data_IF_542637014949
#
_entry.id   IF_542637014949
#
_cell.length_a   1.000
_cell.length_b   1.000
_cell.length_c   1.000
_cell.angle_alpha   90.00
_cell.angle_beta   90.00
_cell.angle_gamma   90.00
#
_symmetry.space_group_name_H-M   'P 1'
#
loop_
_entity.id
_entity.type
_entity.pdbx_description
1 polymer ?
#
# COMPACT_ATOMS: atom_id res chain seq x y z
N UNK A 1 9.05 -32.51 8.00
CA UNK A 1 9.88 -32.55 9.14
C UNK A 1 9.74 -31.25 9.72
N UNK A 2 9.13 -30.92 10.85
CA UNK A 2 9.33 -29.33 11.81
C UNK A 2 10.79 -29.34 11.46
N UNK A 3 10.66 -27.77 11.47
CA UNK A 3 11.48 -26.71 11.14
C UNK A 3 12.11 -26.92 13.02
N UNK A 4 13.75 -27.03 13.06
CA UNK A 4 14.30 -26.46 14.73
C UNK A 4 13.74 -25.44 15.20
N UNK A 5 13.78 -25.47 16.39
CA UNK A 5 13.35 -23.60 17.14
C UNK A 5 14.34 -22.29 16.48
N UNK A 6 15.81 -22.93 15.95
CA UNK A 6 16.69 -22.12 15.70
C UNK A 6 16.49 -21.58 14.26
N UNK A 7 15.68 -22.45 13.39
CA UNK A 7 15.27 -22.07 11.86
C UNK A 7 14.10 -21.30 12.33
N UNK A 8 13.36 -21.27 13.29
CA UNK A 8 12.16 -20.28 13.65
C UNK A 8 12.69 -19.15 13.61
N UNK A 9 13.72 -18.95 15.01
CA UNK A 9 14.32 -17.78 15.40
C UNK A 9 14.92 -16.75 14.04
N UNK A 10 15.98 -17.92 12.83
CA UNK A 10 15.84 -17.00 11.84
C UNK A 10 15.00 -16.26 10.73
N UNK A 11 14.18 -17.51 11.01
CA UNK A 11 12.68 -16.79 9.69
C UNK A 11 12.05 -15.40 10.54
N UNK A 12 11.92 -15.66 11.92
CA UNK A 12 11.69 -14.14 12.43
C UNK A 12 12.63 -13.56 12.30
N UNK A 13 13.79 -13.29 12.31
CA UNK A 13 14.65 -11.88 11.79
C UNK A 13 14.37 -12.09 10.44
N UNK A 14 14.29 -12.73 9.36
CA UNK A 14 14.17 -12.67 8.04
C UNK A 14 12.66 -11.71 7.67
N UNK A 15 11.55 -11.90 8.69
CA UNK A 15 10.49 -11.31 8.83
C UNK A 15 11.03 -9.94 8.87
N UNK A 16 12.03 -9.45 10.48
CA UNK A 16 11.65 -8.22 10.23
C UNK A 16 12.98 -7.28 9.56
N UNK A 17 13.77 -7.96 8.79
CA UNK A 17 14.50 -7.25 7.94
C UNK A 17 13.19 -7.01 6.95
N UNK A 18 12.37 -7.85 6.11
CA UNK A 18 11.29 -7.34 4.82
C UNK A 18 10.10 -6.01 5.53
N UNK A 19 10.27 -5.98 7.09
CA UNK A 19 9.69 -4.93 6.92
C UNK A 19 10.22 -3.14 6.91
N UNK A 20 11.95 -3.41 6.57
CA UNK A 20 12.87 -2.01 6.42
C UNK A 20 12.31 -1.71 5.15
N UNK A 21 11.95 -2.81 3.87
CA UNK A 21 11.74 -2.04 2.35
C UNK A 21 10.42 -1.00 2.46
N UNK A 22 10.36 -0.12 1.05
CA UNK A 22 8.68 0.25 0.45
C UNK A 22 9.02 -0.51 -0.70
N UNK A 23 9.06 -1.87 -0.97
CA UNK A 23 8.80 -2.05 -2.15
C UNK A 23 8.11 -2.13 -2.93
N UNK A 24 6.84 -1.24 -2.77
CA UNK A 24 5.22 -1.55 -3.66
C UNK A 24 5.45 -1.22 -4.78
N UNK A 25 5.07 -1.88 -6.32
CA UNK A 25 4.19 -3.16 -5.97
C UNK A 25 4.64 -4.23 -5.59
N UNK A 26 6.06 -4.76 -5.39
CA UNK A 26 6.79 -5.99 -5.43
C UNK A 26 6.70 -6.04 -3.63
N UNK A 27 6.42 -7.29 -3.13
CA UNK A 27 7.03 -7.88 -1.93
C UNK A 27 7.89 -7.77 -0.79
N UNK A 28 7.12 -7.17 -0.22
CA UNK A 28 8.40 -7.48 1.24
C UNK A 28 9.42 -8.56 1.14
N UNK A 29 10.78 -8.50 1.19
CA UNK A 29 11.30 -10.15 1.10
C UNK A 29 12.60 -9.75 2.21
N UNK A 30 12.66 -10.43 3.01
CA UNK A 30 13.69 -10.22 4.03
C UNK A 30 14.74 -11.88 3.63
N UNK A 31 15.81 -11.78 3.75
CA UNK A 31 16.65 -12.88 4.06
C UNK A 31 18.12 -12.91 4.61
N UNK A 32 18.11 -14.16 5.52
CA UNK A 32 19.17 -14.13 6.25
C UNK A 32 20.06 -15.50 5.65
N UNK A 33 21.55 -15.41 5.94
CA UNK A 33 22.28 -16.76 5.34
C UNK A 33 22.72 -16.87 7.05
N UNK A 34 23.15 -18.32 7.32
CA UNK A 34 23.96 -18.54 8.77
C UNK A 34 24.57 -19.76 7.99
N UNK A 35 25.74 -19.90 8.68
CA UNK A 35 26.97 -21.15 8.96
C UNK A 35 27.16 -21.32 10.27
N UNK A 36 27.62 -22.92 10.06
CA UNK A 36 27.56 -23.01 11.60
C UNK A 36 27.09 -22.70 12.27
N UNK A 37 25.78 -22.35 12.79
CA UNK A 37 25.19 -21.18 13.53
C UNK A 37 25.21 -19.74 13.83
N UNK A 38 26.03 -19.44 13.01
CA UNK A 38 26.42 -17.66 12.93
C UNK A 38 25.61 -16.87 11.84
N UNK A 39 25.46 -15.86 12.18
CA UNK A 39 25.13 -14.89 10.85
C UNK A 39 26.04 -14.28 9.93
N UNK A 40 25.83 -14.68 8.30
CA UNK A 40 26.89 -14.46 7.75
C UNK A 40 26.64 -13.42 6.57
N UNK A 41 25.11 -13.24 6.50
CA UNK A 41 24.53 -12.46 5.61
C UNK A 41 23.32 -11.89 5.84
N UNK A 42 22.92 -10.75 5.39
CA UNK A 42 21.55 -10.31 5.78
C UNK A 42 21.57 -9.48 4.72
N UNK A 43 20.00 -9.74 4.34
CA UNK A 43 19.62 -8.71 3.34
C UNK A 43 18.04 -8.23 3.15
N UNK A 44 17.49 -7.48 2.69
CA UNK A 44 15.71 -7.25 2.42
C UNK A 44 15.47 -6.17 1.00
N UNK A 45 14.36 -6.58 0.24
CA UNK A 45 14.40 -5.65 -0.73
C UNK A 45 13.86 -4.23 -0.54
N UNK A 46 15.09 -3.39 -0.75
CA UNK A 46 14.36 -1.82 -0.23
C UNK A 46 13.23 -1.22 -0.45
N UNK A 47 13.20 -1.61 -2.34
CA UNK A 47 12.59 -0.63 -3.35
C UNK A 47 12.36 -1.22 -4.93
N UNK A 48 11.15 -0.76 -5.23
CA UNK A 48 11.23 -1.83 -7.08
C UNK A 48 12.11 -0.90 -7.57
N UNK A 49 12.60 -2.26 -7.91
CA UNK A 49 14.50 -1.31 -8.95
C UNK A 49 15.44 -1.88 -8.30
N UNK A 50 15.41 -2.47 -7.31
CA UNK A 50 17.00 -2.38 -6.69
C UNK A 50 16.94 -4.07 -6.03
N UNK A 51 18.08 -4.69 -6.34
CA UNK A 51 18.21 -5.97 -6.13
C UNK A 51 17.19 -6.94 -5.00
N UNK A 52 17.50 -7.86 -5.14
CA UNK A 52 16.37 -8.98 -4.39
C UNK A 52 17.26 -8.95 -3.21
N UNK A 53 16.79 -9.31 -1.83
CA UNK A 53 17.01 -9.84 -0.61
C UNK A 53 17.74 -11.03 -0.40
N UNK A 54 17.85 -11.93 -1.36
CA UNK A 54 18.77 -12.85 -1.05
C UNK A 54 20.41 -12.14 -2.07
N UNK A 55 20.30 -11.42 -3.21
CA UNK A 55 21.32 -10.71 -3.53
C UNK A 55 21.86 -9.91 -2.80
N UNK A 56 21.23 -9.37 -2.08
CA UNK A 56 22.47 -8.54 -0.48
C UNK A 56 22.83 -9.44 0.53
N UNK A 57 21.86 -10.74 0.96
CA UNK A 57 22.42 -11.24 1.57
C UNK A 57 23.55 -12.36 1.28
N UNK A 58 23.67 -12.61 0.02
CA UNK A 58 24.83 -13.31 -0.62
C UNK A 58 25.69 -12.55 -0.30
N UNK A 59 25.96 -11.32 -1.29
CA UNK A 59 26.89 -9.97 -1.18
C UNK A 59 27.44 -9.88 0.18
N UNK A 60 26.75 -9.62 1.04
CA UNK A 60 27.50 -9.76 2.61
C UNK A 60 28.17 -11.34 3.19
N UNK A 61 27.76 -12.23 3.14
CA UNK A 61 28.20 -13.34 3.02
C UNK A 61 29.71 -13.82 2.31
N UNK A 62 29.74 -13.27 1.53
CA UNK A 62 30.66 -13.66 -0.10
C UNK A 62 31.01 -15.25 0.25
N UNK A 63 32.34 -15.57 0.35
CA UNK A 63 32.25 -17.35 0.38
C UNK A 63 31.87 -17.74 1.29
N UNK A 64 31.51 -17.66 2.53
CA UNK A 64 30.65 -18.11 3.86
C UNK A 64 29.19 -18.63 3.39
N UNK A 65 29.22 -18.28 2.26
CA UNK A 65 27.55 -18.72 1.38
C UNK A 65 27.54 -20.26 1.56
N UNK A 66 28.96 -20.49 1.00
CA UNK A 66 29.06 -22.29 0.31
C UNK A 66 28.81 -22.91 1.63
N UNK A 67 28.06 -24.02 1.14
CA UNK A 67 27.76 -24.85 2.07
C UNK A 67 26.92 -23.89 3.32
N UNK A 68 26.50 -23.10 3.52
CA UNK A 68 24.98 -21.90 4.44
C UNK A 68 24.11 -22.91 4.35
N UNK A 69 23.06 -22.29 5.14
CA UNK A 69 21.47 -22.26 5.19
C UNK A 69 20.96 -20.99 4.88
N UNK A 70 19.78 -20.35 3.84
CA UNK A 70 19.37 -19.36 3.61
C UNK A 70 18.48 -19.23 3.81
N UNK A 71 17.63 -18.70 4.86
CA UNK A 71 15.80 -18.07 5.31
C UNK A 71 15.61 -17.02 4.34
N UNK A 72 14.39 -17.62 3.74
CA UNK A 72 13.92 -16.48 2.99
C UNK A 72 12.20 -16.16 3.18
N UNK A 73 11.43 -15.28 3.19
CA UNK A 73 10.36 -14.85 3.37
C UNK A 73 9.52 -15.52 2.55
N UNK A 74 9.97 -14.80 0.97
CA UNK A 74 8.80 -15.30 -0.31
C UNK A 74 10.13 -16.60 -0.71
N UNK A 75 9.41 -17.36 -1.13
CA UNK A 75 9.82 -18.08 -2.77
C UNK A 75 11.09 -17.40 -3.41
N UNK A 76 11.96 -17.51 -3.80
CA UNK A 76 13.28 -17.27 -4.70
C UNK A 76 12.60 -17.28 -6.01
N UNK A 77 12.83 -15.93 -7.15
CA UNK A 77 12.40 -15.91 -8.16
C UNK A 77 13.42 -16.43 -9.20
N UNK A 78 12.36 -17.55 -10.03
CA UNK A 78 12.83 -18.36 -10.86
C UNK A 78 13.20 -17.96 -12.61
N UNK A 79 12.26 -16.43 -12.65
CA UNK A 79 12.92 -16.08 -14.22
C UNK A 79 13.58 -14.90 -13.81
N UNK A 80 13.47 -14.55 -15.41
CA UNK A 80 14.29 -13.35 -15.66
C UNK A 80 12.83 -12.14 -15.58
N UNK A 81 13.26 -10.93 -15.29
CA UNK A 81 12.77 -9.62 -15.31
C UNK A 81 13.50 -8.62 -14.91
N UNK A 82 13.37 -7.64 -14.22
CA UNK A 82 14.83 -6.77 -14.11
C UNK A 82 16.31 -6.92 -13.66
N UNK A 83 16.10 -8.25 -13.08
CA UNK A 83 17.25 -8.57 -12.15
C UNK A 83 17.61 -10.07 -12.85
N UNK A 84 18.31 -11.01 -12.58
CA UNK A 84 18.45 -12.16 -13.15
C UNK A 84 17.47 -12.83 -11.51
N UNK A 85 17.33 -14.15 -11.92
CA UNK A 85 16.98 -15.16 -11.04
C UNK A 85 17.69 -15.51 -10.13
N UNK A 86 16.85 -14.81 -8.82
CA UNK A 86 17.59 -15.47 -7.16
C UNK A 86 18.40 -16.54 -7.48
N UNK A 87 17.49 -17.98 -8.01
CA UNK A 87 17.95 -19.25 -7.85
C UNK A 87 19.17 -19.36 -8.25
N UNK A 88 19.52 -18.40 -9.19
CA UNK A 88 20.93 -18.91 -9.91
C UNK A 88 21.82 -18.17 -8.99
N UNK A 89 21.54 -17.15 -8.65
CA UNK A 89 22.56 -16.68 -7.31
C UNK A 89 22.65 -17.53 -6.45
N UNK A 90 21.70 -17.74 -5.78
CA UNK A 90 21.42 -18.77 -4.57
C UNK A 90 22.25 -20.26 -4.93
N UNK A 91 22.50 -20.96 -6.35
CA UNK A 91 22.91 -21.74 -6.97
C UNK A 91 24.72 -21.65 -6.48
N UNK A 92 24.75 -20.68 -7.71
CA UNK A 92 26.29 -20.26 -7.74
C UNK A 92 27.09 -19.91 -6.34
N UNK A 93 26.43 -19.57 -5.54
CA UNK A 93 26.86 -18.68 -4.45
C UNK A 93 27.22 -20.52 -3.25
N UNK A 94 26.66 -21.77 -3.83
CA UNK A 94 26.68 -22.83 -3.22
C UNK A 94 26.22 -22.95 -2.13
N UNK A 95 24.94 -22.47 -1.63
CA UNK A 95 23.86 -22.32 -0.64
C UNK A 95 23.18 -24.24 -0.48
N UNK A 96 23.37 -24.56 0.55
CA UNK A 96 23.38 -26.41 0.71
C UNK A 96 21.98 -26.15 1.09
N UNK A 97 21.42 -25.41 1.99
CA UNK A 97 19.94 -25.47 2.12
C UNK A 97 18.96 -23.82 2.39
N UNK A 98 17.55 -24.27 2.01
CA UNK A 98 16.82 -23.10 1.79
C UNK A 98 15.87 -23.35 2.56
N UNK A 99 15.39 -22.50 3.61
CA UNK A 99 14.29 -22.50 4.07
C UNK A 99 13.12 -21.28 3.31
N UNK A 100 12.38 -21.82 2.89
CA UNK A 100 11.21 -20.81 2.74
C UNK A 100 10.30 -20.23 3.48
N UNK A 101 9.77 -19.14 3.59
CA UNK A 101 9.04 -18.59 4.50
C UNK A 101 7.18 -19.02 4.22
N UNK A 102 6.80 -18.50 2.59
CA UNK A 102 5.93 -19.05 1.88
C UNK A 102 6.05 -18.92 0.33
N UNK A 103 5.01 -19.87 -0.56
CA UNK A 103 5.44 -19.74 -1.40
C UNK A 103 4.71 -18.25 -2.45
N UNK A 104 5.37 -18.14 -3.36
CA UNK A 104 4.81 -16.54 -4.41
C UNK A 104 3.35 -17.26 -4.87
N UNK A 105 2.44 -16.23 -5.06
CA UNK A 105 1.32 -16.81 -5.35
C UNK A 105 1.17 -16.29 -7.35
N UNK A 106 2.73 -15.52 -7.41
CA UNK A 106 2.77 -15.36 -8.82
C UNK A 106 2.76 -16.12 -9.69
N UNK A 107 2.33 -17.16 -10.60
CA UNK A 107 2.48 -18.05 -11.67
C UNK A 107 3.00 -18.43 -12.31
N UNK A 108 3.75 -17.13 -12.77
CA UNK A 108 5.18 -17.24 -13.30
C UNK A 108 6.55 -17.64 -11.74
N UNK A 109 5.80 -18.25 -10.71
CA UNK A 109 7.31 -18.37 -9.70
C UNK A 109 6.40 -19.66 -8.96
N UNK A 110 5.64 -19.66 -8.49
CA UNK A 110 4.53 -20.46 -7.72
C UNK A 110 5.21 -22.45 -7.73
N UNK A 111 6.15 -22.30 -6.64
CA UNK A 111 6.86 -23.90 -6.39
C UNK A 111 7.84 -24.04 -7.64
N UNK A 112 7.56 -22.90 -8.44
CA UNK A 112 9.25 -23.15 -9.37
C UNK A 112 10.34 -22.96 -8.76
N UNK A 113 10.48 -22.25 -8.49
CA UNK A 113 11.87 -21.41 -8.04
C UNK A 113 12.33 -22.72 -6.72
N UNK A 114 11.64 -23.19 -5.97
CA UNK A 114 11.85 -24.19 -4.90
C UNK A 114 12.13 -25.34 -5.94
N UNK A 115 11.51 -26.09 -7.05
CA UNK A 115 11.66 -26.83 -7.46
C UNK A 115 12.88 -26.78 -8.51
N UNK A 116 13.50 -25.43 -9.08
CA UNK A 116 14.36 -25.26 -9.37
C UNK A 116 16.00 -25.90 -8.46
N UNK A 117 15.98 -25.24 -7.51
CA UNK A 117 16.61 -25.29 -6.52
C UNK A 117 16.87 -26.90 -5.71
N UNK A 118 15.77 -27.55 -5.64
CA UNK A 118 15.96 -28.91 -5.48
C UNK A 118 16.73 -29.84 -6.50
N UNK A 119 16.07 -29.09 -7.73
CA UNK A 119 16.82 -30.26 -8.80
C UNK A 119 18.45 -29.91 -8.75
N UNK A 120 18.65 -28.50 -8.33
CA UNK A 120 20.27 -28.65 -8.86
C UNK A 120 20.25 -28.90 -7.34
N UNK A 121 20.08 -29.98 -6.51
CA UNK A 121 20.55 -30.36 -5.16
C UNK A 121 20.68 -29.71 -3.79
N UNK A 122 19.67 -28.81 -4.28
CA UNK A 122 19.93 -27.70 -2.84
C UNK A 122 18.77 -28.58 -1.69
N UNK A 123 18.67 -28.12 -0.47
CA UNK A 123 17.80 -28.92 0.38
C UNK A 123 17.13 -27.62 0.79
N UNK A 124 15.52 -28.19 0.06
CA UNK A 124 14.54 -27.14 0.34
C UNK A 124 13.37 -27.44 1.18
N UNK A 125 13.07 -26.87 2.16
CA UNK A 125 11.62 -26.64 3.16
C UNK A 125 11.47 -25.82 3.06
N UNK A 126 9.72 -25.65 3.50
CA UNK A 126 8.97 -24.51 3.39
C UNK A 126 7.59 -24.45 4.71
N UNK A 127 7.77 -23.18 5.17
CA UNK A 127 6.81 -23.34 6.41
C UNK A 127 5.88 -23.99 5.94
N UNK A 128 4.89 -24.54 7.01
CA UNK A 128 3.74 -25.36 6.89
C UNK A 128 2.43 -24.60 7.71
N UNK A 129 1.41 -24.81 7.58
CA UNK A 129 0.20 -24.46 8.03
C UNK A 129 -0.07 -25.42 9.40
N UNK A 130 0.31 -26.95 8.61
CA UNK A 130 -0.03 -28.09 9.02
C UNK A 130 0.51 -28.21 10.87
N UNK A 131 1.49 -27.41 11.08
CA UNK A 131 2.87 -27.26 11.84
C UNK A 131 2.23 -26.05 13.23
N UNK A 132 1.59 -26.39 14.06
CA UNK A 132 1.26 -25.23 15.10
C UNK A 132 2.67 -23.96 15.23
N UNK A 133 3.41 -24.84 15.32
CA UNK A 133 4.92 -23.58 15.56
C UNK A 133 5.35 -22.53 14.57
N UNK A 134 5.07 -23.05 13.40
CA UNK A 134 4.98 -22.40 12.13
C UNK A 134 3.59 -21.19 12.09
N UNK A 135 2.71 -21.90 11.94
CA UNK A 135 1.49 -20.63 11.83
C UNK A 135 1.31 -19.39 12.49
N UNK A 136 2.75 -19.47 12.94
CA UNK A 136 2.23 -17.58 13.96
C UNK A 136 3.59 -16.73 13.22
N UNK A 137 4.26 -17.72 12.31
CA UNK A 137 5.34 -17.24 10.95
C UNK A 137 4.88 -16.83 9.67
N UNK A 138 3.89 -18.30 9.17
CA UNK A 138 3.19 -17.89 8.07
C UNK A 138 1.99 -16.57 8.04
N UNK A 139 1.01 -16.34 9.58
CA UNK A 139 0.35 -15.48 9.61
C UNK A 139 1.50 -13.91 9.48
N UNK A 140 2.36 -13.95 10.18
CA UNK A 140 3.53 -12.53 10.31
C UNK A 140 3.58 -12.16 8.98
N UNK A 141 3.80 -13.13 7.73
CA UNK A 141 4.57 -13.25 6.98
C UNK A 141 3.55 -12.86 5.48
N UNK A 142 2.27 -13.18 5.50
CA UNK A 142 1.05 -12.76 4.79
C UNK A 142 0.89 -11.43 5.82
N UNK A 143 0.56 -11.04 6.94
CA UNK A 143 0.64 -9.57 6.86
C UNK A 143 1.41 -8.71 6.83
N UNK A 144 2.61 -9.05 6.76
CA UNK A 144 3.90 -8.02 5.88
C UNK A 144 3.45 -8.15 4.59
N UNK A 145 2.94 -8.44 3.58
CA UNK A 145 2.65 -8.75 2.57
C UNK A 145 1.36 -8.93 1.74
N UNK A 146 0.26 -8.26 2.61
CA UNK A 146 -1.02 -8.36 2.67
C UNK A 146 -1.30 -7.54 0.95
N UNK A 147 -0.45 -6.60 1.24
CA UNK A 147 -0.97 -6.03 -0.60
C UNK A 147 -1.04 -7.03 -1.72
N UNK A 148 0.31 -7.41 -1.56
CA UNK A 148 0.82 -8.07 -2.39
C UNK A 148 0.49 -9.23 -3.15
N UNK A 149 0.21 -10.24 -1.43
CA UNK A 149 -0.54 -11.32 -1.90
C UNK A 149 -2.51 -11.02 -2.33
N UNK A 150 -2.96 -9.72 -1.75
CA UNK A 150 -4.37 -9.40 -2.19
C UNK A 150 -4.21 -9.66 -3.92
N UNK A 151 -3.79 -8.89 -4.53
CA UNK A 151 -3.77 -7.96 -6.10
C UNK A 151 -3.20 -9.08 -6.92
N UNK A 152 -2.43 -9.94 -6.39
CA UNK A 152 -1.92 -11.29 -7.07
C UNK A 152 -2.86 -12.55 -7.29
N UNK A 153 -3.64 -12.08 -6.22
CA UNK A 153 -5.28 -13.13 -5.96
C UNK A 153 -6.03 -12.96 -6.39
N UNK A 154 -5.99 -11.49 -6.51
CA UNK A 154 -7.70 -11.19 -7.06
C UNK A 154 -7.72 -9.94 -8.40
N UNK A 155 -6.20 -10.37 -8.60
CA UNK A 155 -6.35 -9.08 -9.82
C UNK A 155 -7.07 -7.99 -10.17
N UNK A 156 -7.03 -7.14 -8.73
CA UNK A 156 -7.06 -5.79 -8.68
C UNK A 156 -6.42 -4.89 -7.30
N UNK A 157 -6.41 -3.50 -7.52
CA UNK A 157 -5.47 -3.31 -6.25
C UNK A 157 -6.21 -3.18 -4.70
N UNK A 158 -5.42 -3.17 -4.01
CA UNK A 158 -5.71 -3.19 -2.65
C UNK A 158 -5.72 -2.09 -1.96
N UNK A 159 -7.57 -1.75 -1.39
CA UNK A 159 -7.48 -0.63 -1.03
C UNK A 159 -7.75 -0.54 0.60
N UNK A 160 -6.91 0.54 1.01
CA UNK A 160 -7.18 0.77 2.40
C UNK A 160 -7.75 2.14 2.67
N UNK A 161 -8.65 2.42 3.52
CA UNK A 161 -9.27 3.86 3.82
C UNK A 161 -8.59 4.14 5.50
N UNK A 162 -7.91 5.07 4.99
CA UNK A 162 -7.32 5.89 6.28
C UNK A 162 -8.09 7.11 6.59
N UNK A 163 -8.41 7.37 8.00
CA UNK A 163 -8.95 8.64 8.38
C UNK A 163 -8.34 8.98 9.58
N UNK A 164 -8.06 10.05 9.98
CA UNK A 164 -7.50 10.63 11.10
C UNK A 164 -8.60 11.68 11.82
N UNK A 165 -8.77 11.18 13.07
CA UNK A 165 -10.42 11.41 14.05
C UNK A 165 -10.08 11.77 14.97
N UNK A 166 -10.81 12.25 16.13
CA UNK A 166 -11.37 12.53 17.45
C UNK A 166 -11.83 11.50 17.52
N UNK A 167 -11.60 11.25 19.14
CA UNK A 167 -12.49 10.04 19.72
C UNK A 167 -13.88 9.45 19.68
N UNK A 168 -14.69 11.43 19.43
CA UNK A 168 -16.15 11.05 18.70
C UNK A 168 -16.14 11.22 17.32
N UNK A 169 -15.00 11.11 16.54
CA UNK A 169 -15.23 10.29 14.87
C UNK A 169 -15.29 11.49 14.59
N UNK A 170 -14.89 12.57 14.50
CA UNK A 170 -14.70 14.04 14.04
C UNK A 170 -13.15 13.83 12.91
N UNK A 171 -13.42 14.50 11.79
CA UNK A 171 -12.35 14.25 11.31
C UNK A 171 -12.08 15.88 10.55
N UNK A 172 -13.22 17.02 11.16
CA UNK A 172 -12.73 18.50 11.42
C UNK A 172 -13.98 18.99 12.13
N UNK A 173 -14.04 20.35 12.80
CA UNK A 173 -14.81 21.09 13.57
C UNK A 173 -15.87 21.49 12.44
N UNK A 174 -17.11 21.99 13.03
CA UNK A 174 -17.84 22.74 11.65
C UNK A 174 -17.36 23.77 10.89
N UNK A 175 -16.33 24.18 11.26
CA UNK A 175 -15.67 25.19 10.86
C UNK A 175 -15.05 25.07 9.60
N UNK A 176 -14.58 23.66 9.63
CA UNK A 176 -13.80 22.84 8.71
C UNK A 176 -12.33 22.70 9.34
N UNK A 177 -11.76 23.44 10.28
CA UNK A 177 -10.79 23.29 10.68
C UNK A 177 -10.23 21.26 11.03
N UNK A 178 -8.92 21.21 10.57
CA UNK A 178 -8.63 19.93 10.69
C UNK A 178 -7.18 19.73 11.52
N UNK A 179 -6.42 20.68 11.68
CA UNK A 179 -5.05 21.21 11.95
C UNK A 179 -5.02 21.39 13.58
N UNK A 180 -4.30 20.71 14.26
CA UNK A 180 -3.39 18.79 14.17
C UNK A 180 -4.96 18.07 14.97
N UNK A 181 -5.54 17.16 14.21
CA UNK A 181 -5.87 16.58 15.29
C UNK A 181 -5.26 15.10 15.60
N UNK A 182 -4.46 14.59 15.16
CA UNK A 182 -3.29 13.55 15.67
C UNK A 182 -2.07 14.17 15.63
N UNK A 183 -1.12 13.63 16.74
CA UNK A 183 -0.01 13.64 17.26
C UNK A 183 0.89 13.71 16.28
N UNK A 184 2.93 13.97 16.26
CA UNK A 184 3.98 13.69 15.02
C UNK A 184 3.73 12.63 14.77
N UNK A 185 4.01 11.14 15.84
CA UNK A 185 3.85 10.16 16.05
C UNK A 185 3.10 9.15 14.86
N UNK A 186 1.69 9.76 15.38
CA UNK A 186 0.83 9.16 14.31
C UNK A 186 0.75 9.56 12.71
N UNK A 187 1.42 10.85 12.50
CA UNK A 187 1.32 11.33 11.62
C UNK A 187 2.36 10.54 10.84
N UNK A 188 3.56 10.54 11.67
CA UNK A 188 4.81 9.33 10.78
C UNK A 188 3.98 8.46 10.44
N UNK A 189 3.37 7.48 11.11
CA UNK A 189 2.75 6.18 10.39
C UNK A 189 1.92 6.69 9.15
N UNK A 190 0.95 7.28 9.36
CA UNK A 190 0.19 7.65 8.44
C UNK A 190 1.18 8.19 6.79
N UNK A 191 2.79 8.75 6.89
CA UNK A 191 3.57 8.73 5.95
C UNK A 191 4.30 6.94 5.33
N UNK A 192 4.68 6.44 6.40
CA UNK A 192 4.82 5.06 6.28
C UNK A 192 3.56 4.35 5.30
N UNK A 193 2.35 4.69 5.77
CA UNK A 193 1.02 3.66 5.60
C UNK A 193 0.90 4.47 3.75
N UNK A 194 1.43 5.54 3.36
CA UNK A 194 1.59 6.17 1.93
C UNK A 194 2.60 6.01 1.34
N UNK A 195 3.75 5.43 1.98
CA UNK A 195 5.14 4.72 1.87
C UNK A 195 4.37 3.08 0.98
N UNK A 196 4.13 2.77 2.05
CA UNK A 196 3.47 1.01 1.46
C UNK A 196 2.43 1.30 0.10
N UNK A 197 1.66 2.60 -0.14
CA UNK A 197 1.05 2.03 -0.88
C UNK A 197 1.31 3.05 -2.58
N UNK A 198 1.15 2.64 -3.30
CA UNK A 198 1.73 2.75 -4.94
C UNK A 198 0.82 4.37 -5.43
N UNK A 199 -0.73 4.61 -4.75
CA UNK A 199 -1.16 5.73 -4.69
C UNK A 199 -2.10 6.17 -3.57
N UNK A 200 -2.00 7.69 -3.47
CA UNK A 200 -2.78 8.25 -2.60
C UNK A 200 -4.15 8.75 -3.43
N UNK A 201 -5.18 8.98 -2.73
CA UNK A 201 -6.21 9.24 -3.44
C UNK A 201 -7.32 10.83 -2.20
N UNK A 202 -7.69 11.19 -2.97
CA UNK A 202 -8.02 12.40 -2.25
C UNK A 202 -9.03 13.08 -3.18
N UNK A 203 -10.72 13.53 -2.52
CA UNK A 203 -11.23 14.45 -2.91
C UNK A 203 -10.72 15.72 -3.34
N UNK A 204 -10.97 16.75 -4.19
CA UNK A 204 -10.98 18.03 -4.32
C UNK A 204 -11.00 18.99 -3.22
N UNK A 205 -12.13 18.56 -2.22
CA UNK A 205 -12.17 19.56 -1.05
C UNK A 205 -11.06 19.46 -0.32
N UNK A 206 -10.32 18.38 0.13
CA UNK A 206 -9.20 18.00 0.80
C UNK A 206 -7.94 18.93 0.36
N UNK A 207 -7.82 18.95 -1.34
CA UNK A 207 -7.08 19.57 -1.85
C UNK A 207 -7.00 20.75 -1.51
N UNK A 208 -8.16 21.65 -1.70
CA UNK A 208 -8.61 23.14 -1.49
C UNK A 208 -8.44 23.62 -0.48
N UNK A 209 -8.52 23.00 0.63
CA UNK A 209 -9.10 22.91 1.95
C UNK A 209 -7.32 22.46 3.26
N UNK A 210 -6.79 21.43 2.72
CA UNK A 210 -5.59 21.27 3.50
C UNK A 210 -4.35 21.65 2.54
N UNK A 211 -3.96 21.88 1.34
CA UNK A 211 -3.25 21.99 0.47
C UNK A 211 -2.01 21.17 0.42
N UNK A 212 -2.65 19.42 0.56
CA UNK A 212 -2.11 18.87 1.09
C UNK A 212 -0.30 18.82 -0.41
N UNK A 213 0.68 17.80 0.23
CA UNK A 213 1.97 17.35 -0.73
C UNK A 213 1.16 16.26 -1.28
N UNK A 214 0.60 15.32 -0.54
CA UNK A 214 0.29 13.74 -0.54
C UNK A 214 1.35 12.77 -0.79
N UNK A 215 2.92 13.42 -0.27
CA UNK A 215 4.40 12.77 -0.53
C UNK A 215 4.17 11.88 0.51
N UNK A 216 5.17 10.54 0.70
CA UNK A 216 5.14 9.58 2.00
C UNK A 216 6.86 10.36 2.26
N UNK A 217 6.82 10.98 3.49
CA UNK A 217 8.15 11.51 4.07
C UNK A 217 8.93 10.44 5.30
N UNK A 218 9.38 9.69 4.46
CA UNK A 218 9.99 8.22 5.81
C UNK A 218 11.32 8.08 5.26
N UNK A 219 12.39 8.10 5.84
CA UNK A 219 14.14 7.28 5.50
C UNK A 219 13.48 6.21 4.90
N UNK A 220 14.78 6.56 3.62
CA UNK A 220 14.43 4.93 2.98
C UNK A 220 12.97 4.84 2.20
N UNK A 221 12.34 5.67 1.87
CA UNK A 221 11.87 5.92 1.06
C UNK A 221 11.94 6.25 -0.81
N UNK A 222 12.49 5.91 -1.73
CA UNK A 222 12.73 6.18 -3.15
C UNK A 222 11.65 6.53 -3.74
N UNK A 223 10.73 5.55 -3.86
CA UNK A 223 9.52 6.11 -4.97
C UNK A 223 8.28 6.55 -4.11
N UNK A 224 8.27 7.42 -4.59
CA UNK A 224 6.78 8.19 -4.19
C UNK A 224 5.40 7.71 -5.08
N UNK A 225 4.49 7.91 -3.71
CA UNK A 225 2.92 7.15 -4.29
C UNK A 225 2.47 8.34 -5.45
N UNK A 226 1.80 7.54 -6.80
CA UNK A 226 0.71 8.51 -7.59
C UNK A 226 -0.18 9.21 -6.69
N UNK A 227 -0.36 10.66 -7.21
CA UNK A 227 -1.24 11.36 -6.71
C UNK A 227 -2.71 11.37 -7.39
N UNK A 228 -4.11 10.90 -6.38
CA UNK A 228 -5.56 10.87 -7.71
C UNK A 228 -5.92 11.55 -6.53
N UNK A 229 -6.95 12.45 -7.24
CA UNK A 229 -7.64 13.20 -7.23
C UNK A 229 -9.16 13.11 -7.88
N UNK A 230 -9.72 13.58 -7.05
CA UNK A 230 -11.58 12.86 -7.49
C UNK A 230 -12.02 14.62 -7.42
N UNK A 231 -12.38 15.28 -8.57
CA UNK A 231 -12.78 16.22 -8.77
C UNK A 231 -13.64 16.22 -10.20
N UNK A 232 -14.79 15.59 -10.02
CA UNK A 232 -15.64 15.73 -11.15
C UNK A 232 -16.01 16.96 -12.02
N UNK A 233 -15.87 17.84 -11.05
CA UNK A 233 -16.18 19.81 -12.28
C UNK A 233 -14.85 20.37 -12.46
N UNK A 234 -13.91 20.07 -12.30
CA UNK A 234 -12.19 20.03 -12.18
C UNK A 234 -12.32 21.60 -11.67
N UNK A 235 -12.79 21.60 -10.53
CA UNK A 235 -13.10 22.93 -9.17
C UNK A 235 -11.61 23.21 -8.98
N UNK A 236 -10.16 22.30 -9.00
CA UNK A 236 -8.97 22.82 -8.95
C UNK A 236 -8.39 23.93 -10.09
N UNK A 237 -9.14 24.11 -10.78
CA UNK A 237 -8.66 24.80 -12.23
C UNK A 237 -9.48 26.35 -12.11
N UNK A 238 -10.43 26.49 -11.40
CA UNK A 238 -11.41 27.83 -10.40
C UNK A 238 -10.26 27.83 -9.63
N UNK A 239 -9.77 27.05 -8.44
CA UNK A 239 -9.22 27.93 -7.20
C UNK A 239 -8.12 28.42 -7.29
N UNK A 240 -7.00 28.01 -8.04
CA UNK A 240 -6.01 28.72 -8.25
C UNK A 240 -5.86 29.28 -9.12
N UNK A 241 -5.70 30.66 -9.17
CA UNK A 241 -4.93 31.54 -10.17
C UNK A 241 -3.35 31.07 -10.40
N UNK A 242 -3.02 30.94 -9.62
CA UNK A 242 -1.16 30.96 -9.36
C UNK A 242 -0.96 29.27 -9.17
N UNK A 243 -0.49 28.82 -10.43
CA UNK A 243 -0.06 26.94 -10.36
C UNK A 243 0.86 26.96 -8.90
N UNK A 244 2.27 27.93 -8.41
CA UNK A 244 2.77 27.72 -7.68
C UNK A 244 2.23 27.54 -6.38
N UNK A 245 1.36 27.92 -5.68
CA UNK A 245 0.52 27.78 -5.01
C UNK A 245 0.48 26.68 -4.47
N UNK A 246 0.20 25.84 -5.50
CA UNK A 246 -0.40 24.22 -5.39
C UNK A 246 1.10 23.71 -5.09
N UNK A 247 0.71 22.92 -3.66
CA UNK A 247 1.49 22.16 -3.07
C UNK A 247 1.82 20.78 -3.51
N UNK A 248 0.79 20.47 -3.94
CA UNK A 248 0.67 19.26 -5.10
C UNK A 248 1.28 19.00 -6.50
N UNK A 249 1.61 20.11 -7.14
CA UNK A 249 2.28 20.36 -7.98
C UNK A 249 3.73 20.88 -7.82
N UNK A 250 4.08 20.80 -6.46
CA UNK A 250 5.84 21.79 -6.24
C UNK A 250 6.39 20.06 -6.06
N UNK A 251 7.56 20.14 -6.61
CA UNK A 251 8.65 19.10 -6.70
C UNK A 251 8.92 18.82 -5.39
N UNK A 252 9.52 18.04 -4.95
CA UNK A 252 9.66 17.42 -3.49
C UNK A 252 11.69 17.13 -3.75
N UNK A 253 12.03 17.30 -2.65
CA UNK A 253 13.40 16.38 -2.60
C UNK A 253 14.15 16.47 -4.39
N UNK A 254 14.27 17.71 -5.14
CA UNK A 254 14.83 17.53 -6.19
C UNK A 254 14.18 16.95 -7.37
N UNK A 255 12.96 16.00 -7.13
CA UNK A 255 12.25 15.04 -7.83
C UNK A 255 11.30 16.57 -8.91
N UNK A 256 11.64 16.51 -10.02
CA UNK A 256 11.01 17.73 -11.14
C UNK A 256 9.59 17.24 -11.41
N UNK A 257 8.95 16.38 -11.32
CA UNK A 257 7.55 15.78 -11.38
C UNK A 257 7.67 14.41 -10.41
N UNK A 258 6.26 15.04 -9.71
CA UNK A 258 5.67 13.81 -8.90
C UNK A 258 4.17 13.59 -9.62
N UNK A 259 4.03 12.40 -10.53
CA UNK A 259 2.75 12.02 -11.67
C UNK A 259 1.27 12.66 -10.54
N UNK A 260 0.39 13.27 -10.69
CA UNK A 260 -0.84 13.53 -10.82
C UNK A 260 -1.44 13.50 -11.23
N UNK A 261 -2.67 12.92 -10.81
CA UNK A 261 -4.16 11.97 -12.01
C UNK A 261 -5.29 13.16 -11.64
N UNK A 262 -5.75 13.44 -11.95
CA UNK A 262 -7.40 14.20 -11.59
C UNK A 262 -8.05 13.71 -12.70
N UNK A 263 -9.07 12.51 -11.71
CA UNK A 263 -10.41 12.30 -12.16
C UNK A 263 -11.57 13.03 -12.41
N UNK A 264 -12.43 13.29 -13.47
CA UNK A 264 -13.75 14.22 -13.96
C UNK A 264 -14.75 13.65 -14.47
N UNK A 265 -15.86 14.23 -14.70
CA UNK A 265 -16.95 13.87 -14.95
C UNK A 265 -16.61 14.38 -16.88
N UNK A 266 -16.51 13.89 -17.57
CA UNK A 266 -15.87 14.16 -19.15
C UNK A 266 -16.60 13.66 -20.22
N UNK A 267 -17.48 12.98 -20.10
CA UNK A 267 -18.39 12.33 -21.48
C UNK A 267 -19.39 13.33 -22.05
N UNK A 268 -19.27 13.00 -23.71
CA UNK A 268 -19.75 13.96 -24.31
C UNK A 268 -21.36 14.43 -24.44
N UNK A 269 -21.87 13.58 -23.45
CA UNK A 269 -23.39 13.74 -22.76
C UNK A 269 -23.73 14.66 -21.89
N UNK A 270 -22.74 15.39 -21.24
CA UNK A 270 -22.84 16.39 -19.93
C UNK A 270 -23.16 17.72 -20.71
N UNK A 271 -23.83 18.56 -20.59
CA UNK A 271 -24.02 19.99 -21.05
C UNK A 271 -22.96 20.71 -20.90
N UNK A 272 -22.29 20.45 -19.59
CA UNK A 272 -20.76 21.14 -18.92
C UNK A 272 -19.67 20.45 -19.37
N UNK A 273 -19.42 19.73 -20.41
CA UNK A 273 -18.80 18.95 -21.12
C UNK A 273 -17.02 19.87 -21.79
N UNK A 274 -17.88 20.73 -22.62
CA UNK A 274 -16.82 21.65 -23.07
C UNK A 274 -16.20 22.46 -22.15
N UNK A 275 -16.72 22.67 -21.18
CA UNK A 275 -15.72 23.72 -19.88
C UNK A 275 -15.16 23.25 -19.37
N UNK A 276 -15.47 22.06 -18.79
CA UNK A 276 -14.99 20.94 -17.75
C UNK A 276 -13.76 20.57 -18.65
N UNK A 277 -13.48 20.18 -20.24
CA UNK A 277 -12.52 20.17 -21.08
C UNK A 277 -11.48 21.01 -21.11
N UNK A 278 -11.95 22.38 -21.18
CA UNK A 278 -11.05 23.57 -21.39
C UNK A 278 -10.53 23.76 -19.92
N UNK A 279 -10.86 23.75 -18.87
CA UNK A 279 -10.29 23.70 -17.42
C UNK A 279 -9.17 22.20 -17.28
N UNK A 280 -9.33 21.11 -18.16
CA UNK A 280 -9.03 20.33 -17.91
C UNK A 280 -7.36 19.84 -18.64
N UNK A 281 -7.58 20.85 -19.64
CA UNK A 281 -6.40 21.31 -20.55
C UNK A 281 -5.43 22.17 -19.50
N UNK A 282 -5.92 23.14 -19.08
CA UNK A 282 -5.31 24.09 -18.34
C UNK A 282 -4.59 23.14 -17.05
N UNK A 283 -4.91 21.89 -16.69
CA UNK A 283 -4.44 21.15 -15.89
C UNK A 283 -3.26 20.79 -16.16
N UNK A 284 -3.39 20.70 -17.42
CA UNK A 284 -2.59 19.57 -18.56
C UNK A 284 -1.12 20.54 -18.48
N UNK A 285 -1.56 21.68 -18.73
CA UNK A 285 -0.42 22.71 -19.57
C UNK A 285 0.43 22.52 -18.21
N UNK A 286 0.23 22.56 -16.74
CA UNK A 286 0.59 22.45 -15.12
C UNK A 286 0.94 21.30 -15.10
N UNK A 287 1.20 20.39 -16.03
CA UNK A 287 1.76 18.57 -15.87
C UNK A 287 1.01 17.77 -14.96
N UNK A 288 -0.09 17.84 -15.35
CA UNK A 288 -0.94 16.99 -14.47
C UNK A 288 -1.86 16.61 -15.64
N UNK A 289 -1.84 15.08 -15.02
CA UNK A 289 -2.67 14.22 -16.16
C UNK A 289 -4.63 14.48 -15.61
N UNK A 290 -4.95 13.97 -16.76
CA UNK A 290 -6.37 14.60 -16.27
C UNK A 290 -6.92 13.11 -17.20
N UNK A 291 -8.23 12.47 -16.35
CA UNK A 291 -8.75 11.79 -17.18
C UNK A 291 -10.11 11.49 -16.60
N UNK A 292 -10.85 12.04 -17.87
CA UNK A 292 -12.13 11.77 -18.05
C UNK A 292 -13.25 10.38 -17.41
N UNK A 293 -13.88 10.32 -16.77
CA UNK A 293 -15.04 9.19 -16.36
C UNK A 293 -16.26 9.10 -15.87
N UNK A 294 -16.96 8.28 -16.01
CA UNK A 294 -18.47 8.30 -15.82
C UNK A 294 -18.70 8.81 -14.75
N UNK A 295 -19.59 9.54 -14.15
CA UNK A 295 -19.91 9.69 -13.33
C UNK A 295 -20.56 8.63 -11.99
N UNK A 296 -21.06 8.84 -10.80
CA UNK A 296 -21.49 7.76 -10.13
C UNK A 296 -23.19 7.29 -10.93
N UNK A 297 -23.30 6.26 -10.92
CA UNK A 297 -24.96 5.99 -11.22
C UNK A 297 -26.12 6.64 -10.32
N UNK A 298 -25.60 6.66 -8.43
CA UNK A 298 -26.66 7.39 -7.79
C UNK A 298 -26.53 8.70 -7.92
N UNK A 299 -25.40 9.53 -8.07
CA UNK A 299 -24.78 10.76 -7.83
C UNK A 299 -24.39 11.29 -8.84
N UNK A 300 -25.06 11.98 -9.81
CA UNK A 300 -24.10 12.80 -11.19
C UNK A 300 -23.03 13.76 -10.97
N UNK A 301 -23.20 14.33 -9.87
CA UNK A 301 -22.25 15.06 -9.49
C UNK A 301 -20.81 14.43 -8.59
N UNK A 302 -21.04 13.24 -8.84
CA UNK A 302 -19.72 12.22 -8.14
C UNK A 302 -18.94 11.75 -9.72
N UNK A 303 -18.00 11.76 -9.22
CA UNK A 303 -16.92 10.30 -9.94
C UNK A 303 -17.31 8.61 -9.83
N UNK A 304 -17.13 8.28 -10.52
CA UNK A 304 -17.67 6.51 -10.26
C UNK A 304 -16.24 6.22 -10.05
N UNK A 305 -16.07 5.76 -8.18
CA UNK A 305 -14.88 5.31 -7.89
C UNK A 305 -14.79 3.89 -8.59
N UNK A 306 -15.99 2.91 -8.93
CA UNK A 306 -15.24 1.29 -9.96
C UNK A 306 -14.66 1.95 -11.15
N UNK A 307 -15.39 3.50 -11.75
CA UNK A 307 -14.46 3.49 -13.09
C UNK A 307 -13.14 4.25 -13.10
N UNK A 308 -13.04 4.87 -11.74
CA UNK A 308 -11.50 5.44 -10.90
C UNK A 308 -10.48 4.33 -11.18
N UNK A 309 -11.09 3.32 -10.35
CA UNK A 309 -10.27 1.93 -9.40
C UNK A 309 -9.71 1.13 -11.33
N UNK A 310 -10.70 1.16 -11.90
CA UNK A 310 -10.19 0.36 -13.02
C UNK A 310 -9.41 0.99 -14.21
N UNK A 311 -9.41 2.21 -14.08
CA UNK A 311 -8.38 3.11 -15.22
C UNK A 311 -6.99 2.75 -14.32
N UNK A 312 -6.95 3.34 -12.90
CA UNK A 312 -5.60 2.94 -12.12
C UNK A 312 -4.93 1.39 -12.21
N UNK A 313 -5.93 0.22 -11.84
CA UNK A 313 -5.34 -0.93 -12.32
C UNK A 313 -5.32 -0.65 -13.87
N UNK A 314 -5.70 -0.73 -15.13
CA UNK A 314 -5.29 -1.25 -16.28
C UNK A 314 -4.45 -0.23 -16.78
N UNK A 315 -4.79 1.37 -16.83
CA UNK A 315 -3.97 2.19 -17.36
C UNK A 315 -2.61 2.78 -16.74
N UNK A 316 -2.89 2.86 -15.21
CA UNK A 316 -1.64 3.18 -14.12
C UNK A 316 -1.23 2.06 -13.59
N UNK A 317 -1.42 0.78 -13.78
CA UNK A 317 -0.50 -0.78 -13.11
C UNK A 317 -0.57 -0.18 -11.87
N UNK A 318 -1.51 0.40 -11.13
CA UNK A 318 -1.74 0.84 -9.34
C UNK A 318 -2.00 -0.64 -8.95
N UNK A 319 -1.49 -1.21 -7.94
CA UNK A 319 -1.58 -2.47 -6.97
C UNK A 319 -2.55 -2.08 -5.51
N UNK A 320 -2.09 -0.57 -5.49
CA UNK A 320 -2.83 -0.17 -4.02
C UNK A 320 -2.45 1.43 -3.96
N UNK A 321 -4.22 1.40 -3.32
CA UNK A 321 -4.39 2.80 -2.80
C UNK A 321 -5.14 3.04 -1.57
N UNK A 322 -4.25 3.98 -1.47
CA UNK A 322 -4.51 4.81 0.24
C UNK A 322 -5.46 5.99 -0.04
N UNK A 323 -6.77 5.68 0.26
CA UNK A 323 -7.81 6.41 0.44
C UNK A 323 -7.89 7.18 1.95
N UNK A 324 -7.43 9.07 1.53
CA UNK A 324 -6.99 9.50 2.48
C UNK A 324 -8.31 10.91 2.18
N UNK A 325 -9.17 10.52 1.81
CA UNK A 325 -10.47 11.47 1.20
C UNK A 325 -11.38 11.54 2.59
N UNK A 326 -12.13 12.67 2.70
CA UNK A 326 -12.79 13.21 3.02
C UNK A 326 -13.90 12.03 3.30
N UNK A 327 -14.74 11.57 4.63
CA UNK A 327 -16.45 11.10 4.67
C UNK A 327 -16.77 10.52 3.73
N UNK A 328 -16.92 11.44 2.47
CA UNK A 328 -17.91 11.56 1.17
C UNK A 328 -16.90 10.22 0.63
N UNK A 329 -15.71 10.58 0.24
CA UNK A 329 -14.60 9.87 -0.54
C UNK A 329 -14.92 8.22 0.24
N UNK A 330 -14.58 8.02 1.21
CA UNK A 330 -14.69 6.93 1.72
C UNK A 330 -15.87 5.91 2.07
N UNK A 331 -16.87 6.76 2.20
CA UNK A 331 -18.34 5.77 1.81
C UNK A 331 -18.44 5.61 0.73
N UNK A 332 -18.16 6.59 -0.34
CA UNK A 332 -18.50 5.48 -1.71
C UNK A 332 -17.68 4.53 -2.20
N UNK A 333 -16.38 4.51 -1.64
CA UNK A 333 -15.39 3.02 -2.01
C UNK A 333 -16.44 1.80 -0.89
N UNK A 334 -16.77 2.25 0.45
CA UNK A 334 -17.26 1.18 1.01
C UNK A 334 -18.78 1.02 0.09
N UNK A 335 -19.41 1.71 0.07
CA UNK A 335 -20.47 1.46 -0.30
C UNK A 335 -20.42 1.05 -1.98
N UNK A 336 -19.47 1.04 -2.63
CA UNK A 336 -19.17 0.21 -4.22
C UNK A 336 -18.56 -1.22 -3.35
N UNK A 337 -18.20 -1.84 -2.63
CA UNK A 337 -17.54 -2.87 -1.82
C UNK A 337 -16.13 -2.97 -2.51
N UNK A 338 -15.32 -1.68 -2.35
CA UNK A 338 -14.24 -1.59 -2.89
C UNK A 338 -12.71 -1.26 -1.96
N UNK A 339 -13.54 -1.07 -0.85
CA UNK A 339 -12.70 -1.04 0.34
C UNK A 339 -12.04 -2.35 0.82
N UNK A 340 -10.65 -2.37 1.32
CA UNK A 340 -10.57 -4.21 1.49
C UNK A 340 -10.20 -3.97 3.49
N UNK A 341 -9.77 -2.60 3.78
CA UNK A 341 -8.83 -2.44 5.50
C UNK A 341 -9.19 -1.16 5.34
N UNK A 342 -9.35 -0.52 6.42
CA UNK A 342 -9.39 0.83 7.60
C UNK A 342 -8.16 0.56 8.21
N UNK A 343 -7.26 2.30 8.48
CA UNK A 343 -6.30 2.11 9.33
C UNK A 343 -7.22 3.75 9.59
N UNK A 344 -7.26 3.51 11.19
CA UNK A 344 -8.24 4.93 11.74
C UNK A 344 -7.39 5.13 13.05
N UNK A 345 -7.22 6.49 12.64
CA UNK A 345 -6.27 7.19 13.90
C UNK A 345 -7.27 8.11 14.64
N UNK A 346 -7.04 7.52 16.09
CA UNK A 346 -7.87 8.52 16.96
C UNK A 346 -6.98 8.97 17.97
N UNK A 347 -7.46 10.46 18.26
CA UNK A 347 -6.53 11.55 19.11
C UNK A 347 -7.71 11.14 20.15
N UNK A 348 -6.87 11.87 21.57
CA UNK A 348 -8.34 11.46 22.70
C UNK A 348 -8.60 12.81 22.85
N UNK A 349 -9.10 13.24 21.84
CA UNK A 349 -10.33 14.84 21.63
C UNK A 349 -11.46 14.82 21.36
N UNK A 350 -12.57 15.98 21.79
CA UNK A 350 -13.60 15.40 21.47
C UNK A 350 -13.63 16.95 21.13
N UNK A 351 -14.53 16.54 19.46
CA UNK A 351 -14.62 17.98 18.72
C UNK A 351 -16.11 18.24 18.71
N UNK A 352 -16.99 17.19 18.83
CA UNK A 352 -18.83 17.39 19.27
C UNK A 352 -18.99 18.30 17.53
N UNK A 353 -20.33 18.63 17.72
CA UNK A 353 -20.98 19.14 16.62
C UNK A 353 -21.73 18.56 15.41
N UNK A 354 -22.68 18.78 15.99
CA UNK A 354 -23.74 18.00 14.32
C UNK A 354 -23.01 17.72 13.09
N UNK A 355 -22.74 18.81 12.67
CA UNK A 355 -22.20 19.10 10.96
C UNK A 355 -20.57 19.17 11.09
N UNK A 356 -20.56 18.80 12.49
CA UNK A 356 -18.99 18.52 11.99
C UNK A 356 -18.28 16.90 11.04
N UNK A 357 -17.55 17.03 10.29
CA UNK A 357 -17.69 16.33 9.56
C UNK A 357 -16.82 14.70 10.56
N UNK A 358 -17.17 13.69 9.34
CA UNK A 358 -17.15 12.14 10.21
C UNK A 358 -16.24 11.69 9.41
N UNK A 359 -15.55 10.50 9.72
CA UNK A 359 -14.42 9.79 8.85
C UNK A 359 -15.00 9.14 7.75
N UNK A 360 -16.79 9.11 7.85
CA UNK A 360 -17.22 7.97 7.06
C UNK A 360 -18.69 8.94 6.60
N UNK A 361 -19.28 9.17 5.63
CA UNK A 361 -20.74 10.01 5.70
C UNK A 361 -20.79 9.28 4.40
N UNK A 362 -21.75 9.47 3.28
CA UNK A 362 -22.72 8.88 2.35
C UNK A 362 -24.09 8.38 2.47
N UNK A 363 -24.85 8.02 2.13
CA UNK A 363 -26.61 7.06 2.69
C UNK A 363 -26.35 6.10 3.99
N UNK A 364 -24.86 5.50 3.82
CA UNK A 364 -24.46 4.49 5.06
C UNK A 364 -25.70 3.33 4.99
N UNK A 365 -25.94 2.25 5.80
CA UNK A 365 -26.66 1.36 6.11
C UNK A 365 -28.14 1.25 6.70
N UNK A 366 -29.24 1.22 6.02
CA UNK A 366 -30.47 1.31 6.88
C UNK A 366 -30.73 -0.15 7.79
N UNK A 367 -29.87 -0.89 8.15
CA UNK A 367 -30.50 -2.05 8.93
C UNK A 367 -28.94 -2.20 9.93
N UNK A 368 -28.97 -2.30 10.77
CA UNK A 368 -27.54 -2.35 11.35
C UNK A 368 -26.69 -4.04 11.38
N UNK A 369 -27.54 -4.79 10.84
CA UNK A 369 -27.47 -6.18 10.25
C UNK A 369 -26.90 -6.31 9.18
N UNK A 370 -26.85 -5.10 7.96
CA UNK A 370 -26.57 -5.19 6.65
C UNK A 370 -24.92 -4.13 6.98
N UNK A 371 -24.49 -3.76 7.73
CA UNK A 371 -23.14 -2.93 8.10
C UNK A 371 -22.08 -3.92 8.05
N UNK A 372 -21.22 -3.04 7.25
CA UNK A 372 -19.74 -3.93 6.83
C UNK A 372 -19.00 -4.37 8.27
N UNK A 373 -18.42 -5.28 8.44
CA UNK A 373 -17.66 -5.76 9.65
C UNK A 373 -15.89 -5.40 9.46
N UNK A 374 -15.62 -5.04 10.36
CA UNK A 374 -14.31 -5.22 10.65
C UNK A 374 -13.61 -6.56 11.15
N UNK A 375 -12.92 -7.22 10.67
CA UNK A 375 -12.31 -8.36 11.31
C UNK A 375 -10.88 -8.11 11.34
N UNK A 376 -10.14 -8.89 12.20
CA UNK A 376 -8.61 -9.08 12.39
C UNK A 376 -8.34 -7.53 13.00
N UNK A 377 -9.18 -7.68 13.66
CA UNK A 377 -8.42 -5.87 14.35
C UNK A 377 -7.37 -5.88 15.46
N UNK A 378 -6.52 -5.19 14.98
CA UNK A 378 -5.09 -4.85 15.30
C UNK A 378 -5.07 -3.10 16.27
N UNK A 379 -4.73 -3.16 16.87
CA UNK A 379 -4.45 -1.52 17.63
C UNK A 379 -3.49 -1.43 18.04
N UNK A 380 -2.21 -0.38 17.35
CA UNK A 380 -1.77 -0.20 17.94
C UNK A 380 -1.26 1.96 18.69
N UNK A 381 -0.72 1.75 19.52
CA UNK A 381 -0.45 3.21 20.06
C UNK A 381 0.89 4.02 19.98
N UNK A 382 -0.03 5.31 19.40
CA UNK A 382 1.33 6.42 18.97
C UNK A 382 1.62 7.46 19.99
N UNK A 383 1.86 7.91 20.54
CA UNK A 383 1.58 8.91 21.73
C UNK A 383 0.78 8.95 22.85
N UNK A 384 -0.32 9.35 22.48
CA UNK A 384 -1.82 9.79 23.16
C UNK A 384 -2.59 9.02 22.31
N UNK A 385 -2.01 8.44 20.98
CA UNK A 385 -3.08 8.05 19.67
C UNK A 385 -3.03 7.01 19.54
N UNK A 386 -4.09 6.30 19.22
CA UNK A 386 -4.78 5.22 18.24
C UNK A 386 -4.93 5.11 17.01
N UNK A 387 -3.78 3.93 16.64
CA UNK A 387 -4.44 3.31 15.47
C UNK A 387 -4.87 2.00 15.58
N UNK A 388 -6.23 1.64 15.01
CA UNK A 388 -7.09 0.60 14.39
C UNK A 388 -7.05 0.49 13.01
N UNK A 389 -6.79 -0.85 12.94
CA UNK A 389 -6.63 -1.73 11.57
C UNK A 389 -7.62 -2.79 11.54
N UNK A 390 -7.86 -2.92 10.64
CA UNK A 390 -8.68 -4.03 10.07
C UNK A 390 -9.51 -4.18 8.81
N UNK A 391 -9.26 -5.90 8.28
CA UNK A 391 -9.81 -6.16 7.06
C UNK A 391 -11.36 -5.92 7.01
N UNK A 392 -11.69 -5.43 5.85
CA UNK A 392 -13.21 -4.98 6.05
C UNK A 392 -14.10 -6.36 5.15
N UNK A 393 -15.10 -6.55 5.73
CA UNK A 393 -15.92 -7.84 5.76
C UNK A 393 -17.40 -7.16 5.13
N UNK A 394 -17.95 -7.57 3.84
CA UNK A 394 -18.90 -7.13 3.77
C UNK A 394 -20.01 -8.21 3.92
N UNK A 395 -21.31 -7.84 4.39
CA UNK A 395 -22.37 -9.05 4.20
C UNK A 395 -22.74 -9.35 2.98
N UNK A 396 -23.29 -10.60 2.61
CA UNK A 396 -24.06 -11.57 1.53
C UNK A 396 -25.37 -10.48 0.85
#
# INVERSE_FOLDING_TARGET
MALSEQDLQWMRHAIRLAKRGFPAPNPHVGAVIVKDGALVGEGFHPYKGAPHAEVFALQQAGERARGATLYVTLEPCCHYSFTPPCTNAIRAAGIARVVVGMLDPNPEVNGKGVQQLREAGVQVEILSPDIPAEVKLINALEAVNRIYLYWRRHNRPFITLKAAMSLDGKIATHTGNSKWITGTRARGMAHRLRAEHQAVLVGVETVIRDRPRLTARVRGVVNQPLRVVLDAQVRLARWWRNPREMPILNPWRGLTHLPTVVFYKGLPYYPDGKQLHKRARWLEELGVSTVPVYTDPEDPYRVSVRTVVSDLWHVWEVRSILVEGGGQVAASFLEAKLANRIAYFYSPKLIGGADARTALEGLGVTEVARAPRVVNITHRRFGEDWLIEGDIMYPD
#
